data_IF_472180727927
#
_entry.id   IF_472180727927
#
_cell.length_a   1.000
_cell.length_b   1.000
_cell.length_c   1.000
_cell.angle_alpha   90.00
_cell.angle_beta   90.00
_cell.angle_gamma   90.00
#
_symmetry.space_group_name_H-M   'P 1'
#
loop_
_entity.id
_entity.type
_entity.pdbx_description
1 polymer ?
#
# COMPACT_ATOMS: atom_id res chain seq x y z
N UNK A 1 -9.50 5.10 11.10
CA UNK A 1 -9.15 4.02 11.48
C UNK A 1 -7.83 3.56 12.06
N UNK A 2 -6.95 2.40 12.14
CA UNK A 2 -6.28 1.87 13.62
C UNK A 2 -5.01 1.76 12.03
N UNK A 3 -5.02 2.03 10.98
CA UNK A 3 -4.32 1.71 10.34
C UNK A 3 -3.57 3.08 8.97
N UNK A 4 -2.47 2.76 9.19
CA UNK A 4 -1.71 3.95 8.06
C UNK A 4 -1.09 3.63 7.16
N UNK A 5 -1.60 3.90 6.20
CA UNK A 5 -0.58 3.41 4.75
C UNK A 5 0.62 4.58 4.33
N UNK A 6 0.80 5.58 5.10
CA UNK A 6 2.04 6.64 4.74
C UNK A 6 3.21 6.04 4.21
N UNK A 7 3.74 4.73 4.91
CA UNK A 7 5.28 4.11 4.47
C UNK A 7 5.08 3.75 3.44
N UNK A 8 4.12 3.05 2.91
CA UNK A 8 3.51 3.20 1.20
C UNK A 8 4.16 3.94 0.24
N UNK A 9 3.26 4.92 0.82
CA UNK A 9 3.69 6.53 -0.36
C UNK A 9 4.49 7.02 -0.08
N UNK A 10 5.86 6.97 0.87
CA UNK A 10 7.09 7.32 1.42
C UNK A 10 7.98 6.42 0.24
N UNK A 11 7.17 4.75 0.16
CA UNK A 11 8.53 4.42 -0.32
C UNK A 11 8.42 4.30 -1.90
N UNK A 12 7.08 4.70 -2.46
CA UNK A 12 6.66 5.06 -4.16
C UNK A 12 7.36 6.37 -4.06
N UNK A 13 7.32 7.42 -3.70
CA UNK A 13 8.50 8.68 -3.67
C UNK A 13 9.34 7.92 -3.96
N UNK A 14 10.39 7.16 -3.13
CA UNK A 14 11.83 6.73 -3.05
C UNK A 14 12.22 6.29 -3.87
N UNK A 15 11.23 5.55 -5.52
CA UNK A 15 11.41 4.52 -6.04
C UNK A 15 10.77 5.33 -7.23
N UNK A 16 10.34 6.44 -7.21
CA UNK A 16 9.88 7.20 -8.39
C UNK A 16 8.70 6.46 -8.99
N UNK A 17 8.03 5.98 -8.27
CA UNK A 17 6.63 4.96 -8.89
C UNK A 17 5.50 6.22 -8.36
N UNK A 18 4.40 6.12 -9.45
CA UNK A 18 3.47 6.88 -9.09
C UNK A 18 2.24 5.59 -8.52
N UNK A 19 1.48 5.81 -8.10
CA UNK A 19 0.15 5.19 -7.53
C UNK A 19 -0.35 4.40 -8.84
N UNK A 20 -0.91 4.74 -9.75
CA UNK A 20 -1.22 4.25 -10.72
C UNK A 20 -0.44 3.06 -11.20
N UNK A 21 1.65 3.36 -10.90
CA UNK A 21 2.14 2.33 -11.14
C UNK A 21 2.03 0.94 -10.47
N UNK A 22 2.04 1.17 -9.45
CA UNK A 22 1.83 0.62 -8.52
C UNK A 22 0.73 -0.68 -8.40
N UNK A 23 -0.16 0.03 -8.82
CA UNK A 23 -1.71 -0.43 -8.74
C UNK A 23 -1.86 -1.52 -10.11
N UNK A 24 -0.84 -0.99 -10.97
CA UNK A 24 -0.98 -2.10 -12.44
C UNK A 24 -0.23 -2.80 -12.24
N UNK A 25 1.32 -2.64 -12.09
CA UNK A 25 2.18 -3.83 -11.49
C UNK A 25 1.90 -4.89 -10.19
N UNK A 26 1.37 -4.63 -9.47
CA UNK A 26 0.80 -5.36 -8.49
C UNK A 26 -0.87 -6.13 -8.53
N UNK A 27 -1.28 -5.58 -9.71
CA UNK A 27 -2.76 -6.04 -10.57
C UNK A 27 -3.64 -5.31 -9.29
N UNK A 28 -3.94 -4.20 -8.24
CA UNK A 28 -4.69 -3.76 -7.83
C UNK A 28 -6.06 -3.33 -8.07
N UNK A 29 -7.36 -3.78 -7.67
CA UNK A 29 -8.35 -3.26 -8.24
C UNK A 29 -8.63 -1.84 -8.00
N UNK A 30 -9.23 -1.03 -8.34
CA UNK A 30 -9.35 0.45 -8.49
C UNK A 30 -9.79 0.80 -7.03
N UNK A 31 -10.95 -0.01 -6.67
CA UNK A 31 -11.52 0.31 -5.42
C UNK A 31 -10.89 -0.05 -4.60
N UNK A 32 -9.65 -0.80 -4.38
CA UNK A 32 -8.94 -1.31 -3.33
C UNK A 32 -7.51 0.09 -3.47
N UNK A 33 -7.00 0.52 -4.50
CA UNK A 33 -6.49 1.54 -4.25
C UNK A 33 -7.25 2.96 -3.61
N UNK A 34 -8.40 2.89 -3.82
CA UNK A 34 -8.92 3.73 -2.97
C UNK A 34 -9.02 3.60 -1.58
N UNK A 35 -9.52 2.72 -1.05
CA UNK A 35 -9.53 2.22 -0.31
C UNK A 35 -7.87 2.57 0.71
N UNK A 36 -7.16 2.66 -0.17
CA UNK A 36 -5.92 2.29 0.88
C UNK A 36 -5.39 4.23 1.02
N UNK A 37 -5.68 4.90 -0.15
CA UNK A 37 -5.40 6.45 -0.20
C UNK A 37 -5.83 6.91 1.03
N UNK A 38 -7.49 5.93 1.69
CA UNK A 38 -8.31 6.63 2.76
C UNK A 38 -7.54 5.57 4.02
N UNK A 39 -6.54 4.74 4.01
CA UNK A 39 -6.48 4.35 5.09
C UNK A 39 -7.43 3.38 5.87
N UNK A 40 -8.41 3.05 4.65
CA UNK A 40 -8.91 2.05 4.72
C UNK A 40 -8.58 0.12 5.26
N UNK A 41 -8.94 -0.23 5.64
CA UNK A 41 -8.72 -2.28 6.00
C UNK A 41 -8.63 -2.46 4.74
N UNK A 42 -7.71 -3.28 3.96
CA UNK A 42 -7.98 -4.11 2.94
C UNK A 42 -7.48 -5.40 3.17
N UNK A 43 -7.06 -6.33 2.45
CA UNK A 43 -7.02 -7.92 2.62
C UNK A 43 -5.76 -8.04 2.91
N UNK A 44 -4.99 -8.72 3.82
CA UNK A 44 -3.42 -9.45 3.75
C UNK A 44 -3.29 -9.60 1.87
N UNK A 45 -4.45 -10.54 1.63
CA UNK A 45 -3.58 -10.62 0.32
C UNK A 45 -3.61 -9.25 -0.62
N UNK A 46 -3.63 -8.58 -0.73
CA UNK A 46 -4.03 -7.19 -1.23
C UNK A 46 -2.58 -6.96 -1.04
N UNK A 47 -2.61 -6.72 0.48
CA UNK A 47 -1.24 -5.99 1.00
C UNK A 47 0.30 -7.06 0.62
N UNK A 48 0.23 -8.18 0.45
CA UNK A 48 1.23 -9.06 -0.13
C UNK A 48 1.36 -8.95 -1.82
N UNK A 49 0.72 -8.58 -2.19
CA UNK A 49 0.80 -8.39 -3.85
C UNK A 49 1.75 -6.91 -4.01
N UNK A 50 1.77 -5.90 -2.61
CA UNK A 50 1.88 -4.77 -2.52
C UNK A 50 3.55 -5.38 -2.34
N UNK A 51 4.34 -6.33 -1.45
CA UNK A 51 5.04 -6.27 -0.59
C UNK A 51 5.97 -7.28 -1.93
N UNK A 52 5.36 -7.93 -2.57
CA UNK A 52 5.97 -9.21 -3.47
C UNK A 52 6.12 -7.78 -4.69
N UNK A 53 5.67 -7.11 -5.45
CA UNK A 53 5.52 -6.44 -6.38
C UNK A 53 7.31 -4.99 -5.72
N UNK A 54 7.10 -4.78 -4.71
CA UNK A 54 7.80 -4.16 -4.12
C UNK A 54 9.48 -4.39 -3.26
N UNK A 55 9.20 -5.97 -3.17
CA UNK A 55 10.04 -7.08 -2.62
C UNK A 55 10.45 -6.47 -1.04
N UNK A 56 9.57 -6.27 -0.64
CA UNK A 56 9.52 -5.65 1.16
C UNK A 56 8.48 -5.98 1.93
N UNK A 57 8.55 -5.54 3.38
CA UNK A 57 7.57 -6.64 4.18
C UNK A 57 6.67 -5.95 4.50
N UNK A 58 5.78 -6.82 5.35
CA UNK A 58 4.38 -5.55 5.87
C UNK A 58 4.62 -4.21 6.53
N UNK A 59 5.81 -4.30 7.62
CA UNK A 59 6.07 -3.09 8.29
C UNK A 59 6.49 -2.28 7.57
N UNK A 60 7.34 -2.37 6.36
CA UNK A 60 7.78 -1.18 5.73
C UNK A 60 6.43 -0.68 4.42
N UNK A 61 5.22 -0.81 4.63
CA UNK A 61 4.37 -0.35 3.77
C UNK A 61 3.33 -0.04 4.84
N UNK A 62 3.00 -0.41 5.98
CA UNK A 62 1.98 0.31 6.72
C UNK A 62 2.42 -0.14 8.23
N UNK A 63 1.58 1.24 9.35
CA UNK A 63 1.86 0.90 10.52
C UNK A 63 0.15 1.14 11.33
N UNK A 64 0.43 0.82 12.58
CA UNK A 64 -0.55 1.01 13.53
C UNK A 64 -0.57 2.41 13.73
N UNK A 65 -1.74 3.31 13.90
CA UNK A 65 -2.03 4.24 13.87
C UNK A 65 -2.70 3.96 15.52
N UNK A 66 -2.57 5.09 16.65
CA UNK A 66 -2.84 4.88 17.99
C UNK A 66 -3.95 5.53 17.80
N UNK A 67 -5.43 5.57 18.25
CA UNK A 67 -6.35 5.83 18.47
C UNK A 67 -6.40 6.64 19.56
#
# INVERSE_FOLDING_TARGET
MAVSYNRLWKLLVDRKMSKADLRKQAAIAPNTMTKLRRDEEVTLGVLGKICKTLDVDYGDIMGYVKE
#
